data_IF_075458059194
#
_entry.id   IF_075458059194
#
_cell.length_a   1.000
_cell.length_b   1.000
_cell.length_c   1.000
_cell.angle_alpha   90.00
_cell.angle_beta   90.00
_cell.angle_gamma   90.00
#
_symmetry.space_group_name_H-M   'P 1'
#
loop_
_entity.id
_entity.type
_entity.pdbx_description
1 polymer ?
#
# COMPACT_ATOMS: atom_id res chain seq x y z
N UNK A 1 13.08 7.16 -18.34
CA UNK A 1 12.42 7.42 -16.90
C UNK A 1 12.00 8.47 -16.77
N UNK A 2 10.60 9.07 -16.39
CA UNK A 2 10.43 10.37 -15.96
C UNK A 2 10.78 10.33 -14.21
N UNK A 3 12.10 11.71 -15.08
CA UNK A 3 12.60 12.44 -13.42
C UNK A 3 11.53 12.37 -12.76
N UNK A 4 12.18 12.63 -11.14
CA UNK A 4 11.56 13.14 -9.93
C UNK A 4 10.36 14.93 -10.35
N UNK A 5 10.88 15.18 -11.01
CA UNK A 5 10.12 16.88 -11.42
C UNK A 5 9.10 16.28 -12.50
N UNK A 6 9.20 14.92 -12.70
CA UNK A 6 8.14 15.20 -14.11
C UNK A 6 7.08 14.50 -13.50
N UNK A 7 7.57 13.54 -12.50
CA UNK A 7 6.43 12.92 -11.66
C UNK A 7 5.65 14.11 -11.14
N UNK A 8 5.93 14.96 -10.17
CA UNK A 8 5.31 16.26 -9.94
C UNK A 8 4.18 16.54 -10.52
N UNK A 9 4.17 16.49 -11.67
CA UNK A 9 3.19 17.19 -12.38
C UNK A 9 1.89 16.25 -12.32
N UNK A 10 2.24 14.95 -12.05
CA UNK A 10 1.01 13.71 -11.81
C UNK A 10 1.00 14.00 -10.08
N UNK A 11 1.32 14.30 -9.59
CA UNK A 11 1.59 14.31 -7.95
C UNK A 11 0.22 14.98 -7.23
N UNK A 12 -0.98 14.27 -7.17
CA UNK A 12 -1.90 15.21 -6.14
C UNK A 12 -2.01 14.44 -4.75
N UNK A 13 -3.16 15.48 -3.91
CA UNK A 13 -3.53 14.79 -2.62
C UNK A 13 -4.63 15.68 -2.89
N UNK A 14 -5.73 14.71 -2.72
CA UNK A 14 -7.06 14.72 -2.33
C UNK A 14 -7.75 14.43 -1.24
N UNK A 15 -8.52 14.72 -0.62
CA UNK A 15 -9.49 14.25 0.98
C UNK A 15 -10.15 13.25 0.30
N UNK A 16 -10.00 11.80 0.91
CA UNK A 16 -10.49 10.80 0.38
C UNK A 16 -10.52 10.15 1.88
N UNK A 17 -12.24 9.98 1.77
CA UNK A 17 -12.93 9.54 3.22
C UNK A 17 -12.76 10.58 4.32
N UNK A 18 -11.88 10.35 5.53
CA UNK A 18 -11.49 11.15 6.76
C UNK A 18 -10.03 11.58 6.31
N UNK A 19 -8.86 11.21 5.74
CA UNK A 19 -7.67 11.64 5.36
C UNK A 19 -7.32 12.09 4.18
N UNK A 20 -6.26 12.77 3.90
CA UNK A 20 -5.50 13.26 2.61
C UNK A 20 -4.75 12.31 2.25
N UNK A 21 -4.99 11.97 0.73
CA UNK A 21 -4.04 10.53 0.19
C UNK A 21 -3.82 11.29 -0.86
N UNK A 22 -2.02 11.22 -0.97
CA UNK A 22 -1.54 11.41 -2.03
C UNK A 22 -1.28 10.14 -3.02
N UNK A 23 -1.39 10.30 -3.92
CA UNK A 23 -1.76 9.68 -5.51
C UNK A 23 -0.66 10.60 -6.40
N UNK A 24 -0.45 9.66 -7.74
CA UNK A 24 -0.42 9.89 -9.02
C UNK A 24 -1.25 9.42 -9.47
N UNK A 25 -1.73 10.46 -10.84
CA UNK A 25 -3.06 10.50 -11.26
C UNK A 25 -2.40 10.77 -12.88
N UNK A 26 -2.22 9.63 -13.65
CA UNK A 26 -1.89 9.52 -15.22
C UNK A 26 -2.35 8.90 -16.43
N UNK A 27 -2.45 9.01 -17.40
CA UNK A 27 -3.06 8.25 -18.62
C UNK A 27 -4.40 9.45 -18.61
N UNK A 28 -4.68 8.78 -19.39
CA UNK A 28 -6.33 9.30 -20.66
C UNK A 28 -7.75 8.99 -19.80
N UNK A 29 -7.90 10.72 -19.02
CA UNK A 29 -9.05 10.44 -18.05
C UNK A 29 -10.40 10.09 -18.28
N UNK A 30 -10.78 9.81 -19.76
CA UNK A 30 -12.19 8.63 -19.86
C UNK A 30 -11.36 7.22 -19.70
N UNK A 31 -10.23 7.17 -20.15
CA UNK A 31 -9.69 5.90 -20.11
C UNK A 31 -10.50 4.55 -19.03
N UNK A 32 -10.37 3.23 -18.92
CA UNK A 32 -10.20 2.41 -18.02
C UNK A 32 -9.77 2.48 -16.85
N UNK A 33 -10.47 3.18 -15.97
CA UNK A 33 -9.50 3.16 -14.02
C UNK A 33 -8.89 1.77 -14.18
N UNK A 34 -7.58 1.79 -13.76
CA UNK A 34 -6.74 0.87 -12.74
C UNK A 34 -6.33 1.74 -11.68
N UNK A 35 -6.20 0.76 -10.27
CA UNK A 35 -5.69 1.52 -9.12
C UNK A 35 -4.78 0.34 -9.02
N UNK A 36 -3.21 0.86 -8.12
CA UNK A 36 -1.98 0.33 -8.17
C UNK A 36 -2.06 -0.01 -6.34
N UNK A 37 -2.04 -0.86 -5.39
CA UNK A 37 -1.85 -0.80 -4.30
C UNK A 37 -0.28 -1.18 -4.00
N UNK A 38 0.23 -0.54 -3.54
CA UNK A 38 1.62 -1.08 -2.89
C UNK A 38 1.61 -1.84 -1.66
N UNK A 39 2.24 -2.66 -0.89
CA UNK A 39 2.44 -2.91 0.35
C UNK A 39 3.50 -2.64 1.01
N UNK A 40 3.67 -2.69 2.28
CA UNK A 40 5.31 -2.79 3.22
C UNK A 40 6.19 -3.24 3.14
N UNK A 41 7.39 -2.19 2.68
CA UNK A 41 7.65 -0.70 3.84
C UNK A 41 7.62 0.14 2.15
N UNK A 42 6.92 -0.38 1.34
CA UNK A 42 6.45 0.66 -0.49
C UNK A 42 5.67 1.67 -0.03
N UNK A 43 6.25 2.65 -1.21
CA UNK A 43 4.96 3.56 -1.22
C UNK A 43 4.86 3.40 -3.09
N UNK A 44 4.40 4.69 -3.54
CA UNK A 44 3.71 4.81 -4.87
C UNK A 44 4.68 4.22 -6.19
N UNK A 45 6.22 5.14 -4.85
CA UNK A 45 7.14 4.68 -6.65
C UNK A 45 7.52 3.00 -6.73
N UNK A 46 6.90 2.10 -5.74
CA UNK A 46 7.42 0.98 -5.97
C UNK A 46 6.80 -0.07 -7.61
N UNK A 47 5.63 1.28 -7.98
CA UNK A 47 4.51 1.13 -9.25
C UNK A 47 5.24 1.79 -10.79
N UNK A 48 6.32 2.34 -10.26
CA UNK A 48 7.02 3.62 -11.31
C UNK A 48 7.35 3.01 -12.46
N UNK A 49 7.81 1.68 -12.92
CA UNK A 49 7.66 0.59 -13.84
C UNK A 49 7.04 0.54 -14.74
N UNK A 50 5.63 0.50 -14.14
CA UNK A 50 4.44 -0.94 -14.49
C UNK A 50 3.35 0.78 -14.79
N UNK A 51 3.57 1.64 -14.11
CA UNK A 51 2.52 3.11 -15.00
C UNK A 51 2.52 3.19 -16.45
N UNK A 52 3.74 3.28 -16.84
CA UNK A 52 3.58 3.75 -18.24
C UNK A 52 3.17 2.89 -19.13
N UNK A 53 3.62 0.95 -18.89
CA UNK A 53 3.16 0.12 -19.90
C UNK A 53 1.77 0.24 -19.43
N UNK A 54 0.65 0.38 -19.19
CA UNK A 54 -0.35 0.58 -18.41
C UNK A 54 -1.12 1.73 -19.46
N UNK A 55 -0.41 2.62 -19.23
CA UNK A 55 -1.20 4.15 -19.75
C UNK A 55 -1.06 4.18 -21.63
N UNK A 56 -0.14 3.14 -21.78
CA UNK A 56 0.29 2.84 -23.16
C UNK A 56 -0.96 2.28 -23.72
N UNK A 57 -1.55 1.40 -23.12
CA UNK A 57 -2.69 0.40 -23.43
C UNK A 57 -3.74 0.93 -22.97
N UNK A 58 -3.73 2.14 -22.84
CA UNK A 58 -4.97 3.71 -22.24
C UNK A 58 -5.95 3.38 -21.25
N UNK A 59 -5.03 3.03 -20.02
CA UNK A 59 -5.84 2.90 -18.63
C UNK A 59 -5.34 4.48 -18.90
N UNK A 60 -6.21 4.81 -17.27
CA UNK A 60 -5.98 5.46 -16.34
C UNK A 60 -5.41 4.82 -15.19
N UNK A 61 -4.28 5.43 -14.87
CA UNK A 61 -3.46 5.10 -13.66
C UNK A 61 -3.94 5.54 -12.32
N UNK A 62 -4.05 5.07 -11.54
CA UNK A 62 -3.99 5.72 -10.13
C UNK A 62 -3.14 5.26 -9.27
N UNK A 63 -2.22 5.32 -8.47
CA UNK A 63 -1.25 5.12 -7.57
C UNK A 63 -1.17 5.73 -6.23
N UNK A 64 -1.99 5.67 -5.26
CA UNK A 64 -1.74 6.23 -4.13
C UNK A 64 -1.02 6.06 -3.18
N UNK A 65 -0.21 6.89 -2.16
CA UNK A 65 0.32 6.34 -1.42
C UNK A 65 -0.68 5.83 -0.23
N UNK A 66 -0.65 4.54 0.14
CA UNK A 66 -1.54 4.29 1.16
C UNK A 66 -1.80 5.20 2.82
N UNK A 67 -3.11 5.43 3.02
CA UNK A 67 -2.97 6.00 4.39
C UNK A 67 -1.86 5.79 5.37
N UNK A 68 -1.08 6.96 6.01
CA UNK A 68 -0.21 6.39 6.52
C UNK A 68 0.80 6.58 6.05
N UNK A 69 1.40 6.08 4.70
CA UNK A 69 2.72 5.94 4.03
C UNK A 69 2.87 7.06 3.64
N UNK A 70 4.25 7.80 3.74
CA UNK A 70 5.25 8.83 2.93
C UNK A 70 3.62 9.93 2.59
N UNK A 71 3.49 10.55 1.29
CA UNK A 71 2.90 12.01 1.64
C UNK A 71 1.62 11.72 2.18
N UNK A 72 0.90 10.70 2.01
CA UNK A 72 -0.66 10.27 2.40
C UNK A 72 -1.04 10.72 4.11
N UNK A 73 -1.84 11.21 4.67
CA UNK A 73 -2.21 11.85 6.59
C UNK A 73 -2.18 10.14 7.03
N UNK A 74 -1.62 11.14 8.41
CA UNK A 74 -1.36 9.65 9.62
C UNK A 74 -2.48 10.01 10.55
N UNK A 75 -3.90 9.48 10.14
CA UNK A 75 -4.67 9.84 11.30
C UNK A 75 -4.22 8.89 12.01
N UNK A 76 -4.60 9.51 13.45
CA UNK A 76 -4.11 8.78 14.81
C UNK A 76 -4.86 7.79 15.37
N UNK A 77 -4.43 6.88 16.00
CA UNK A 77 -5.59 5.66 16.29
C UNK A 77 -6.00 4.64 15.93
N UNK A 78 -5.82 3.35 15.93
CA UNK A 78 -5.62 2.46 15.38
C UNK A 78 -6.73 1.47 14.26
N UNK A 79 -7.93 2.08 15.12
CA UNK A 79 -9.21 2.30 14.53
C UNK A 79 -9.25 2.89 12.56
N UNK A 80 -8.48 3.78 12.62
CA UNK A 80 -7.80 4.49 11.34
C UNK A 80 -7.13 3.53 10.29
N UNK A 81 -6.94 1.93 10.72
CA UNK A 81 -6.09 1.50 9.82
C UNK A 81 -6.64 -0.26 9.68
N UNK A 82 -8.06 -0.24 9.91
CA UNK A 82 -8.64 -1.91 9.89
C UNK A 82 -8.90 -1.85 8.51
N UNK A 83 -9.04 -2.61 8.12
CA UNK A 83 -9.26 -3.80 6.26
C UNK A 83 -10.49 -2.54 5.68
N UNK A 84 -11.76 -2.72 7.00
CA UNK A 84 -12.78 -1.76 6.16
C UNK A 84 -12.24 -0.27 5.80
N UNK A 85 -11.34 0.37 6.51
CA UNK A 85 -11.43 1.85 6.12
C UNK A 85 -10.22 1.71 4.77
N UNK A 86 -9.37 1.20 5.06
CA UNK A 86 -8.49 0.49 3.48
C UNK A 86 -9.19 1.03 2.35
N UNK A 87 -10.20 -0.27 2.61
CA UNK A 87 -10.90 -1.05 1.22
C UNK A 87 -11.51 0.51 1.26
N UNK A 88 -12.54 0.99 2.01
CA UNK A 88 -12.94 1.99 1.86
C UNK A 88 -12.47 3.58 1.17
N UNK A 89 -10.89 3.58 1.51
CA UNK A 89 -10.53 4.55 0.69
C UNK A 89 -10.42 4.49 -0.69
N UNK A 90 -10.27 3.09 -1.03
CA UNK A 90 -9.99 2.78 -2.38
C UNK A 90 -11.66 2.96 -3.38
N UNK A 91 -12.62 2.78 -2.50
CA UNK A 91 -13.87 3.00 -3.27
C UNK A 91 -13.80 4.43 -3.24
N UNK A 92 -13.39 5.43 -2.47
CA UNK A 92 -13.42 6.50 -2.42
C UNK A 92 -13.07 7.35 -3.23
N UNK A 93 -11.65 6.72 -3.26
CA UNK A 93 -10.77 7.11 -4.64
C UNK A 93 -11.15 7.28 -5.99
N UNK A 94 -12.14 6.03 -6.16
CA UNK A 94 -12.93 5.31 -7.75
C UNK A 94 -13.95 6.54 -7.81
N UNK A 95 -14.52 7.21 -7.00
CA UNK A 95 -15.90 7.88 -6.73
C UNK A 95 -14.96 9.10 -7.08
N UNK A 96 -13.70 9.57 -6.53
CA UNK A 96 -13.31 10.86 -7.03
C UNK A 96 -12.70 10.76 -7.92
N UNK A 97 -12.46 10.37 -8.47
CA UNK A 97 -11.88 9.55 -10.10
C UNK A 97 -13.13 10.18 -11.09
N UNK A 98 -14.34 9.89 -10.67
CA UNK A 98 -16.03 9.79 -11.37
C UNK A 98 -16.16 8.33 -11.59
N UNK A 99 -15.61 7.21 -11.62
CA UNK A 99 -15.94 5.91 -11.56
C UNK A 99 -16.80 4.64 -11.09
N UNK A 100 -17.98 4.40 -10.94
CA UNK A 100 -18.61 3.75 -10.29
C UNK A 100 -18.04 2.09 -10.73
N UNK A 101 -17.10 1.75 -11.47
CA UNK A 101 -16.35 0.47 -11.67
C UNK A 101 -14.58 0.58 -11.44
N UNK A 102 -13.86 -0.04 -11.51
CA UNK A 102 -12.43 -0.11 -10.98
C UNK A 102 -11.55 -1.38 -11.07
N UNK A 103 -10.51 -1.56 -11.59
CA UNK A 103 -9.63 -2.58 -11.91
C UNK A 103 -8.91 -2.40 -10.63
N UNK A 104 -8.13 -3.06 -10.55
CA UNK A 104 -7.40 -3.26 -8.94
C UNK A 104 -5.72 -4.63 -8.95
N UNK A 105 -4.84 -3.70 -9.07
CA UNK A 105 -3.56 -4.46 -8.95
C UNK A 105 -3.19 -4.36 -7.72
N UNK A 106 -2.44 -5.15 -6.76
CA UNK A 106 -2.11 -4.73 -5.11
C UNK A 106 -0.90 -5.92 -4.98
N UNK A 107 -0.27 -5.49 -4.37
CA UNK A 107 1.43 -6.00 -4.23
C UNK A 107 1.50 -6.06 -2.43
N UNK A 108 1.89 -6.85 -1.82
CA UNK A 108 1.91 -7.44 -0.01
C UNK A 108 0.25 -6.71 0.97
N UNK A 109 0.36 -5.74 1.64
CA UNK A 109 -0.62 -5.31 1.92
C UNK A 109 -1.64 -4.08 0.73
N UNK A 110 -1.04 -4.03 -0.04
CA UNK A 110 -1.83 -3.73 -1.13
C UNK A 110 -2.73 -5.18 -2.31
N UNK A 111 -2.39 -5.72 -2.26
CA UNK A 111 -2.96 -7.29 -2.05
C UNK A 111 -4.07 -7.73 -1.44
N UNK A 112 -3.77 -7.52 -0.11
CA UNK A 112 -4.69 -7.70 0.75
C UNK A 112 -5.66 -6.95 0.84
N UNK A 113 -5.62 -5.39 0.44
CA UNK A 113 -6.49 -4.70 0.61
C UNK A 113 -7.67 -4.35 -0.77
N UNK A 114 -6.83 -4.73 -1.94
CA UNK A 114 -7.21 -5.48 -3.49
C UNK A 114 -8.14 -6.53 -3.29
N UNK A 115 -8.27 -7.45 -2.32
CA UNK A 115 -9.09 -8.60 -1.94
C UNK A 115 -10.29 -8.31 -0.75
N UNK A 116 -9.70 -7.49 -0.04
CA UNK A 116 -10.81 -7.25 0.64
C UNK A 116 -11.61 -5.92 0.22
N UNK A 117 -11.66 -5.19 -0.45
CA UNK A 117 -12.43 -4.20 -0.97
C UNK A 117 -12.88 -5.17 -2.25
N UNK A 118 -12.56 -6.03 -2.97
CA UNK A 118 -13.60 -7.09 -3.79
C UNK A 118 -14.68 -7.65 -3.10
N UNK A 119 -14.00 -8.22 -2.02
CA UNK A 119 -14.89 -9.01 -1.39
C UNK A 119 -16.30 -7.81 -0.53
N UNK A 120 -15.91 -6.77 -0.33
CA UNK A 120 -17.04 -6.04 0.74
C UNK A 120 -17.61 -5.49 -0.94
N UNK A 121 -16.98 -5.13 -1.75
CA UNK A 121 -17.82 -3.46 -2.98
C UNK A 121 -17.49 -4.80 -4.16
N UNK A 122 -18.15 -6.47 -4.24
CA UNK A 122 -17.96 -6.38 -5.60
C UNK A 122 -18.73 -6.15 -6.75
N UNK A 123 -19.59 -5.50 -6.48
CA UNK A 123 -20.10 -4.19 -7.51
C UNK A 123 -19.08 -3.36 -8.22
N UNK A 124 -18.31 -3.19 -7.56
CA UNK A 124 -17.33 -2.09 -7.84
C UNK A 124 -16.37 -2.49 -8.75
N UNK A 125 -16.01 -3.36 -8.44
CA UNK A 125 -14.63 -3.96 -8.60
C UNK A 125 -14.45 -5.37 -9.93
N UNK A 126 -13.81 -4.65 -11.09
CA UNK A 126 -14.42 -5.36 -12.43
C UNK A 126 -13.26 -6.59 -12.65
N UNK A 127 -12.14 -6.32 -11.82
CA UNK A 127 -10.92 -7.21 -11.91
C UNK A 127 -10.01 -7.09 -10.78
N UNK A 128 -9.23 -8.09 -10.53
CA UNK A 128 -7.94 -7.78 -9.15
C UNK A 128 -6.78 -9.06 -9.77
N UNK A 129 -5.82 -8.14 -9.59
CA UNK A 129 -4.39 -8.78 -9.41
C UNK A 129 -3.73 -8.84 -8.52
N UNK A 130 -3.46 -9.84 -7.72
CA UNK A 130 -3.01 -9.86 -6.82
C UNK A 130 -1.38 -10.53 -6.59
N UNK A 131 -0.69 -9.76 -6.39
CA UNK A 131 1.13 -10.26 -6.02
C UNK A 131 1.38 -10.26 -4.31
N UNK A 132 1.72 -11.31 -4.32
CA UNK A 132 2.43 -11.72 -2.99
C UNK A 132 1.87 -11.65 -1.66
N UNK A 133 0.56 -11.58 -1.51
CA UNK A 133 -0.52 -11.55 -0.87
C UNK A 133 -1.60 -12.72 -0.69
N UNK A 134 -1.94 -13.49 0.91
CA UNK A 134 -2.97 -14.28 1.10
C UNK A 134 -3.95 -13.24 0.97
N UNK A 135 -5.28 -14.30 0.84
CA UNK A 135 -6.76 -13.92 1.31
C UNK A 135 -6.95 -13.60 2.84
N UNK A 136 -7.32 -13.03 3.77
CA UNK A 136 -7.47 -12.59 4.91
C UNK A 136 -7.76 -13.63 5.59
N UNK A 137 -9.02 -14.47 5.36
CA UNK A 137 -9.60 -15.11 5.62
C UNK A 137 -9.02 -16.47 5.34
N UNK A 138 -8.30 -17.01 4.82
CA UNK A 138 -7.27 -18.20 4.33
C UNK A 138 -6.23 -17.65 4.95
N UNK A 139 -5.28 -16.63 5.65
CA UNK A 139 -3.89 -17.06 6.21
C UNK A 139 -4.47 -16.46 7.64
N UNK A 140 -5.55 -16.24 8.43
CA UNK A 140 -6.03 -16.78 9.42
C UNK A 140 -6.52 -17.52 9.55
N UNK A 141 -7.08 -18.85 8.88
CA UNK A 141 -7.20 -20.23 8.96
C UNK A 141 -5.71 -21.09 8.85
N UNK A 142 -4.60 -20.67 8.41
CA UNK A 142 -3.35 -21.01 8.24
C UNK A 142 -2.49 -21.09 8.93
N UNK A 143 -2.34 -19.94 9.73
CA UNK A 143 -1.90 -19.84 11.08
C UNK A 143 -1.83 -20.44 12.04
N UNK A 144 -3.61 -20.51 12.29
CA UNK A 144 -3.60 -21.70 13.39
C UNK A 144 -3.17 -23.09 13.02
N UNK A 145 -2.79 -23.70 11.83
CA UNK A 145 -3.06 -24.87 11.78
C UNK A 145 -1.31 -25.52 11.27
N UNK A 146 -0.33 -24.32 10.66
CA UNK A 146 0.40 -24.45 9.73
C UNK A 146 1.48 -23.63 11.15
N UNK A 147 2.33 -24.89 11.82
CA UNK A 147 3.59 -24.00 12.64
C UNK A 147 4.96 -23.18 11.94
N UNK A 148 4.82 -23.56 10.65
CA UNK A 148 5.59 -23.41 9.68
C UNK A 148 5.35 -21.32 9.13
N UNK A 149 3.82 -22.04 8.58
CA UNK A 149 3.53 -20.35 8.53
C UNK A 149 2.91 -19.52 9.82
N UNK A 150 2.77 -20.02 11.04
CA UNK A 150 2.89 -19.33 12.56
C UNK A 150 4.65 -18.88 12.83
N UNK A 151 5.56 -19.61 12.60
CA UNK A 151 6.82 -19.15 12.55
C UNK A 151 7.17 -17.89 11.90
N UNK A 152 6.64 -18.12 10.21
CA UNK A 152 7.14 -17.27 9.32
C UNK A 152 6.08 -15.48 9.36
N UNK A 153 5.15 -15.81 10.17
CA UNK A 153 4.44 -14.64 10.84
C UNK A 153 4.74 -13.37 12.40
N UNK A 154 5.76 -14.27 12.65
CA UNK A 154 6.06 -13.90 13.91
C UNK A 154 6.41 -12.14 14.16
N UNK A 155 6.78 -12.20 12.78
CA UNK A 155 7.55 -10.26 12.83
C UNK A 155 5.69 -9.25 13.09
N UNK A 156 4.79 -10.28 12.73
CA UNK A 156 2.98 -9.42 13.10
C UNK A 156 3.19 -8.99 14.62
N UNK A 157 3.75 -10.47 15.16
CA UNK A 157 3.71 -10.01 16.60
C UNK A 157 5.00 -8.97 17.43
N UNK A 158 5.52 -9.18 16.59
CA UNK A 158 6.80 -8.28 17.28
C UNK A 158 6.32 -6.72 17.04
N UNK A 159 5.48 -6.29 15.83
CA UNK A 159 4.65 -5.19 15.80
C UNK A 159 4.14 -4.43 16.00
N UNK A 160 3.07 -5.69 16.96
CA UNK A 160 2.41 -4.95 18.34
C UNK A 160 3.31 -4.09 19.62
N UNK A 161 4.34 -4.81 19.34
CA UNK A 161 5.42 -4.14 20.48
C UNK A 161 5.30 -2.56 20.50
N UNK A 162 5.11 -1.52 21.62
CA UNK A 162 4.91 -0.18 21.47
C UNK A 162 6.55 -0.09 21.38
N UNK A 163 6.66 1.32 20.14
CA UNK A 163 8.05 1.83 19.87
C UNK A 163 8.95 1.13 19.19
N UNK A 164 9.57 -0.56 20.42
CA UNK A 164 10.70 -0.72 19.76
C UNK A 164 10.82 -1.12 18.39
N UNK A 165 9.76 -2.15 17.58
CA UNK A 165 9.73 -1.97 16.23
C UNK A 165 9.94 -0.54 15.02
N UNK A 166 9.64 0.49 16.03
CA UNK A 166 10.12 2.19 14.90
C UNK A 166 11.69 2.11 15.21
N UNK A 167 11.95 2.01 16.40
CA UNK A 167 13.61 2.02 16.64
C UNK A 167 14.34 1.17 16.18
N UNK A 168 13.91 -0.54 15.99
CA UNK A 168 14.55 -0.89 14.99
C UNK A 168 15.21 -0.73 13.67
N UNK A 169 13.90 -0.77 13.25
CA UNK A 169 13.09 -0.38 11.55
C UNK A 169 14.26 1.27 11.08
N UNK A 170 14.22 2.31 12.15
CA UNK A 170 14.66 3.57 12.39
C UNK A 170 16.45 3.61 12.33
N UNK A 171 17.14 2.32 13.23
CA UNK A 171 18.01 2.43 12.92
C UNK A 171 18.78 2.08 12.00
N UNK A 172 20.39 2.76 11.59
CA UNK A 172 21.21 3.12 10.68
C UNK A 172 20.70 3.49 9.34
N UNK A 173 19.97 4.85 9.80
CA UNK A 173 18.90 5.27 8.99
C UNK A 173 18.07 4.55 7.75
N UNK A 174 17.54 4.40 8.54
CA UNK A 174 16.19 2.82 7.69
C UNK A 174 17.18 1.42 7.22
N UNK A 175 18.21 1.44 7.54
CA UNK A 175 18.71 0.02 7.27
C UNK A 175 17.77 -1.36 6.96
N UNK A 176 17.52 -1.61 8.09
CA UNK A 176 16.61 -2.69 8.15
C UNK A 176 15.80 -2.90 6.86
N UNK A 177 14.93 -1.36 7.04
CA UNK A 177 13.75 -1.46 5.81
C UNK A 177 13.97 -1.28 4.59
N UNK A 178 15.33 -1.09 3.91
CA UNK A 178 16.36 -0.97 2.74
C UNK A 178 16.58 -2.99 2.70
N UNK A 179 16.95 -3.21 3.55
CA UNK A 179 17.78 -4.54 3.44
C UNK A 179 16.47 -5.77 3.43
N UNK A 180 15.34 -5.06 4.34
CA UNK A 180 14.27 -5.85 3.80
C UNK A 180 13.56 -6.02 2.67
N UNK A 181 13.45 -5.02 1.83
CA UNK A 181 13.08 -5.16 0.47
C UNK A 181 14.59 -5.32 -0.68
N UNK A 182 15.58 -4.82 -0.22
CA UNK A 182 16.58 -5.41 -1.35
C UNK A 182 17.57 -6.91 -0.78
N UNK A 183 16.70 -7.69 0.36
CA UNK A 183 17.90 -8.51 0.73
C UNK A 183 17.00 -10.00 -0.24
N UNK A 184 16.22 -10.17 -0.96
CA UNK A 184 15.55 -10.71 -1.73
C UNK A 184 15.08 -10.65 -2.76
N UNK A 185 16.02 -9.43 -3.56
CA UNK A 185 15.86 -8.51 -4.78
C UNK A 185 16.95 -8.99 -5.93
N UNK A 186 16.35 -9.22 -7.06
CA UNK A 186 17.26 -9.27 -8.27
C UNK A 186 18.34 -8.50 -8.11
N UNK A 187 19.66 -8.28 -8.09
CA UNK A 187 20.61 -7.78 -8.43
C UNK A 187 20.10 -6.27 -10.24
N UNK A 188 20.47 -5.36 -9.52
CA UNK A 188 20.27 -3.97 -10.75
C UNK A 188 18.56 -3.85 -10.52
N UNK A 189 17.70 -4.23 -9.83
CA UNK A 189 16.44 -3.56 -9.99
C UNK A 189 16.27 -2.28 -9.28
N UNK A 190 17.02 -2.10 -8.15
CA UNK A 190 17.39 -0.57 -7.03
C UNK A 190 18.13 0.03 -7.73
N UNK A 191 18.32 1.59 -8.26
CA UNK A 191 19.24 2.20 -8.73
C UNK A 191 19.82 2.61 -7.31
N UNK A 192 21.04 3.00 -7.24
CA UNK A 192 21.59 3.59 -5.96
C UNK A 192 21.31 4.95 -5.82
N UNK A 193 20.18 5.46 -6.54
CA UNK A 193 19.40 6.90 -5.91
C UNK A 193 17.93 6.92 -5.05
N UNK A 194 17.64 5.39 -5.50
CA UNK A 194 16.41 4.96 -4.79
C UNK A 194 16.04 4.54 -3.40
N UNK A 195 17.27 4.25 -3.03
CA UNK A 195 17.94 4.28 -1.17
C UNK A 195 17.58 5.69 -0.81
N UNK A 196 17.54 7.06 -0.98
CA UNK A 196 17.66 7.89 -0.88
C UNK A 196 16.10 8.12 -0.60
N UNK A 197 15.31 7.92 -2.02
CA UNK A 197 13.63 8.06 -2.54
C UNK A 197 12.92 7.66 -1.17
N UNK A 198 13.09 6.06 -1.14
CA UNK A 198 12.36 5.42 0.19
C UNK A 198 12.95 5.74 1.56
N UNK A 199 14.15 6.24 2.05
CA UNK A 199 13.99 6.96 2.79
C UNK A 199 13.48 8.43 3.34
N UNK A 200 13.47 9.44 2.51
CA UNK A 200 12.94 10.05 2.30
C UNK A 200 11.41 9.82 2.63
N UNK A 201 10.41 8.93 1.58
CA UNK A 201 9.21 8.60 2.27
C UNK A 201 9.11 8.05 3.65
N UNK A 202 10.18 6.86 3.95
CA UNK A 202 10.25 6.52 5.53
C UNK A 202 10.18 7.60 6.83
N UNK A 203 11.09 8.57 6.54
CA UNK A 203 11.41 9.69 7.11
C UNK A 203 10.16 10.82 7.25
N UNK A 204 9.24 10.64 6.69
CA UNK A 204 8.22 11.70 6.25
C UNK A 204 7.63 11.08 8.43
N UNK A 205 6.79 12.63 8.72
CA UNK A 205 6.25 12.62 10.18
C UNK A 205 5.20 11.36 10.48
N UNK A 206 5.62 10.74 11.57
CA UNK A 206 4.50 9.32 11.95
C UNK A 206 4.54 8.13 10.69
N UNK A 207 5.09 8.66 9.69
CA UNK A 207 4.89 7.42 8.16
C UNK A 207 5.26 5.64 8.90
N UNK A 208 6.26 5.55 9.66
CA UNK A 208 7.07 4.41 10.24
C UNK A 208 5.81 3.55 11.41
N UNK A 209 5.30 4.48 12.46
CA UNK A 209 4.38 4.28 13.06
C UNK A 209 2.80 3.90 12.34
N UNK A 210 2.46 4.77 11.60
CA UNK A 210 1.44 4.60 10.74
C UNK A 210 0.99 3.35 9.82
N UNK A 211 2.25 2.87 9.43
CA UNK A 211 2.35 1.87 8.26
C UNK A 211 3.05 0.64 9.08
N UNK A 212 3.19 0.54 10.64
CA UNK A 212 2.88 -0.32 11.52
C UNK A 212 1.73 -0.98 12.33
N UNK A 213 0.55 0.33 12.14
CA UNK A 213 -0.83 0.49 12.49
C UNK A 213 -1.36 -0.52 11.90
N UNK A 214 -1.02 -0.96 10.33
CA UNK A 214 -1.71 -1.76 9.51
C UNK A 214 -1.88 -3.38 10.14
N UNK A 215 -0.70 -3.46 10.97
CA UNK A 215 -0.52 -4.68 11.65
C UNK A 215 -1.05 -4.31 13.09
N UNK A 216 -0.55 -3.60 13.54
CA UNK A 216 -1.71 -3.16 15.38
C UNK A 216 -3.15 -3.39 15.18
N UNK A 217 -3.76 -3.07 14.01
CA UNK A 217 -5.38 -2.85 13.48
C UNK A 217 -5.86 -4.18 13.08
N UNK A 218 -5.13 -5.45 12.78
CA UNK A 218 -5.39 -7.24 12.83
C UNK A 218 -6.10 -7.36 13.84
N UNK A 219 -5.93 -6.85 15.32
CA UNK A 219 -6.45 -7.16 16.33
C UNK A 219 -8.18 -6.62 16.38
N UNK A 220 -8.70 -5.81 15.24
CA UNK A 220 -10.05 -5.32 15.14
C UNK A 220 -10.76 -6.65 14.27
N UNK A 221 -11.65 -6.94 14.63
CA UNK A 221 -12.72 -7.50 13.68
C UNK A 221 -13.27 -6.87 12.40
N UNK A 222 -13.53 -7.18 11.30
CA UNK A 222 -14.09 -6.37 10.18
C UNK A 222 -15.17 -6.35 10.52
N UNK A 223 -15.70 -5.69 10.05
CA UNK A 223 -17.73 -5.56 9.84
C UNK A 223 -18.54 -5.07 8.84
N UNK A 224 -17.51 -5.45 7.57
CA UNK A 224 -18.03 -4.91 6.13
C UNK A 224 -18.07 -6.66 5.24
N UNK A 225 -16.96 -7.61 5.76
CA UNK A 225 -17.74 -8.96 5.86
C UNK A 225 -18.17 -10.40 6.13
#
# INVERSE_FOLDING_TARGET
>A
MLTQAEWEKFSHTHRINETDIHLIDIGFKNGPLVILLHGFPDFWWGWHHQIAPLVEQGFRVIVPDGRGYNKSGKPQGLANYTLDKLALDVVCIADKCGRSTFRLIGHDWGGVIALWTATCFPQRVEQVVVINAPHPDVMTQVIRRDPVQLLRSLYVLFFQLPRLPELLLKSGNYAPLWRAMTGSSNVGVFTPDEKAIYREAWAQPQALTSMLNYYRALRFKPLMA
#
